data_IF_713629502443
#
_entry.id   IF_713629502443
#
_cell.length_a   1.000
_cell.length_b   1.000
_cell.length_c   1.000
_cell.angle_alpha   90.00
_cell.angle_beta   90.00
_cell.angle_gamma   90.00
#
_symmetry.space_group_name_H-M   'P 1'
#
loop_
_entity.id
_entity.type
_entity.pdbx_description
1 polymer ?
#
# COMPACT_ATOMS: atom_id res chain seq x y z
N UNK A 1 -0.64 2.19 33.93
CA UNK A 1 -1.45 0.98 32.94
C UNK A 1 -2.56 1.70 32.16
N UNK A 2 -3.24 2.72 32.77
CA UNK A 2 -3.95 3.94 31.43
C UNK A 2 -3.33 4.07 30.30
N UNK A 3 -2.45 4.97 30.23
CA UNK A 3 -1.34 5.52 29.56
C UNK A 3 -1.05 4.36 28.37
N UNK A 4 -0.51 2.92 29.35
CA UNK A 4 -0.06 1.84 28.33
C UNK A 4 -1.27 1.62 27.06
N UNK A 5 -2.66 1.59 27.52
CA UNK A 5 -3.27 1.20 26.60
C UNK A 5 -3.78 2.12 25.74
N UNK A 6 -3.84 3.44 26.06
CA UNK A 6 -4.46 4.92 25.23
C UNK A 6 -3.03 4.73 24.08
N UNK A 7 -1.89 4.53 24.59
CA UNK A 7 -0.92 4.69 23.56
C UNK A 7 -0.94 3.38 23.06
N UNK A 8 -1.32 1.91 23.02
CA UNK A 8 -1.91 1.12 21.83
C UNK A 8 -2.62 1.30 21.06
N UNK A 9 -3.70 2.15 21.82
CA UNK A 9 -5.09 2.08 20.50
C UNK A 9 -4.72 3.33 19.69
N UNK A 10 -3.91 4.41 20.06
CA UNK A 10 -3.65 5.18 18.96
C UNK A 10 -2.52 4.19 18.03
N UNK A 11 -1.59 3.80 18.51
CA UNK A 11 -1.07 3.26 17.90
C UNK A 11 -1.51 1.99 16.34
N UNK A 12 -2.68 1.60 16.78
CA UNK A 12 -3.59 1.06 16.29
C UNK A 12 -4.49 1.65 15.16
N UNK A 13 -4.88 2.83 15.65
CA UNK A 13 -5.40 4.09 14.46
C UNK A 13 -4.34 4.25 13.68
N UNK A 14 -3.43 4.75 14.19
CA UNK A 14 -2.20 5.40 12.90
C UNK A 14 -2.17 3.90 12.27
N UNK A 15 -2.21 2.16 12.51
CA UNK A 15 -1.82 1.68 11.84
C UNK A 15 -3.09 1.11 10.43
N UNK A 16 -4.29 1.86 11.13
CA UNK A 16 -5.21 1.68 10.23
C UNK A 16 -5.16 2.55 9.15
N UNK A 17 -4.89 4.01 9.03
CA UNK A 17 -4.34 5.52 8.45
C UNK A 17 -3.93 5.06 7.40
N UNK A 18 -2.86 4.18 8.01
CA UNK A 18 -1.53 3.74 6.67
C UNK A 18 -1.88 2.82 6.12
N UNK A 19 -2.58 1.85 6.26
CA UNK A 19 -3.40 0.73 5.79
C UNK A 19 -4.25 1.48 4.52
N UNK A 20 -4.90 2.24 4.85
CA UNK A 20 -5.75 2.97 3.51
C UNK A 20 -4.78 3.60 2.72
N UNK A 21 -3.91 4.29 3.24
CA UNK A 21 -3.20 5.37 2.37
C UNK A 21 -2.41 4.21 1.41
N UNK A 22 -1.87 2.65 1.94
CA UNK A 22 -0.60 1.90 1.37
C UNK A 22 -1.75 1.34 0.34
N UNK A 23 -3.29 1.17 0.54
CA UNK A 23 -3.90 0.75 -0.63
C UNK A 23 -4.44 1.57 -2.02
N UNK A 24 -4.56 3.24 -1.39
CA UNK A 24 -4.40 3.91 -2.15
C UNK A 24 -3.98 4.26 -3.12
N UNK A 25 -2.31 4.81 -2.47
CA UNK A 25 -1.17 4.50 -3.69
C UNK A 25 -1.15 3.85 -4.05
N UNK A 26 -1.35 2.21 -3.65
CA UNK A 26 -1.03 1.06 -4.93
C UNK A 26 -1.63 1.48 -6.03
N UNK A 27 -4.00 1.90 -5.81
CA UNK A 27 -4.58 1.89 -6.97
C UNK A 27 -4.13 2.91 -7.92
N UNK A 28 -3.98 4.06 -7.23
CA UNK A 28 -3.23 5.32 -7.96
C UNK A 28 -1.66 5.18 -8.71
N UNK A 29 -1.01 4.06 -7.93
CA UNK A 29 0.00 3.91 -8.74
C UNK A 29 -0.09 3.11 -10.37
N UNK A 30 -0.93 2.55 -9.45
CA UNK A 30 -1.74 1.38 -10.82
C UNK A 30 -2.50 1.92 -12.18
N UNK A 31 -3.18 2.84 -11.91
CA UNK A 31 -3.92 3.49 -12.79
C UNK A 31 -3.43 4.57 -13.75
N UNK A 32 -1.96 4.98 -12.81
CA UNK A 32 -0.76 5.87 -13.71
C UNK A 32 -0.28 5.41 -14.60
N UNK A 33 0.02 4.03 -13.90
CA UNK A 33 0.77 2.78 -14.93
C UNK A 33 -0.29 2.33 -16.52
N UNK A 34 -1.16 2.41 -16.37
CA UNK A 34 -2.16 2.35 -16.83
C UNK A 34 -2.41 3.05 -18.02
N UNK A 35 -2.52 4.22 -17.27
CA UNK A 35 -2.83 5.30 -18.25
C UNK A 35 -1.49 5.79 -19.30
N UNK A 36 -0.11 5.11 -18.29
CA UNK A 36 1.00 5.50 -19.76
C UNK A 36 1.43 4.35 -20.54
N UNK A 37 0.92 3.29 -20.02
CA UNK A 37 1.17 1.60 -20.87
C UNK A 37 0.39 1.98 -22.30
N UNK A 38 -1.03 1.69 -21.41
CA UNK A 38 -2.68 1.63 -22.55
C UNK A 38 -2.29 3.03 -23.67
N UNK A 39 -1.89 4.09 -23.29
CA UNK A 39 -1.61 4.86 -24.32
C UNK A 39 -0.41 4.52 -25.20
N UNK A 40 0.36 3.85 -24.74
CA UNK A 40 1.70 3.68 -25.47
C UNK A 40 1.65 2.17 -26.68
N UNK A 41 1.16 1.32 -25.72
CA UNK A 41 1.08 -0.20 -26.65
C UNK A 41 -0.53 -0.16 -27.20
N UNK A 42 -1.40 0.47 -27.31
CA UNK A 42 -2.75 0.51 -27.99
C UNK A 42 -3.59 -0.75 -27.14
N UNK A 43 -3.50 -0.81 -26.27
CA UNK A 43 -3.88 -1.53 -25.17
C UNK A 43 -5.37 -1.35 -24.64
N UNK A 44 -6.29 -1.79 -24.46
CA UNK A 44 -7.80 -1.28 -24.46
C UNK A 44 -8.20 -2.88 -23.48
N UNK A 45 -8.85 -2.89 -22.12
CA UNK A 45 -9.86 -3.62 -21.50
C UNK A 45 -10.74 -3.53 -21.44
N UNK A 46 -11.25 -4.78 -21.79
CA UNK A 46 -12.59 -4.90 -22.03
C UNK A 46 -13.77 -5.23 -19.91
N UNK A 47 -14.37 -4.73 -19.87
CA UNK A 47 -15.12 -5.52 -19.06
C UNK A 47 -15.34 -6.59 -18.76
N UNK A 48 -14.37 -7.30 -17.72
CA UNK A 48 -13.93 -8.72 -17.14
C UNK A 48 -12.67 -9.19 -17.47
N UNK A 49 -11.74 -8.02 -17.89
CA UNK A 49 -10.57 -8.22 -18.24
C UNK A 49 -9.74 -8.38 -16.63
N UNK A 50 -8.98 -9.02 -16.28
CA UNK A 50 -8.13 -9.28 -15.41
C UNK A 50 -6.30 -9.03 -15.90
N UNK A 51 -6.32 -8.17 -15.19
CA UNK A 51 -4.77 -7.61 -14.82
C UNK A 51 -3.97 -7.78 -14.35
N UNK A 52 -2.87 -8.73 -14.48
CA UNK A 52 -1.87 -9.50 -12.81
C UNK A 52 -0.83 -8.99 -13.42
N UNK A 53 -0.01 -8.52 -12.36
CA UNK A 53 1.64 -8.44 -12.43
C UNK A 53 2.37 -7.94 -11.08
N UNK A 54 3.35 -8.18 -10.71
CA UNK A 54 4.58 -8.55 -9.53
C UNK A 54 4.01 -7.20 -8.85
N UNK A 55 4.33 -6.70 -7.21
CA UNK A 55 4.30 -5.17 -7.36
C UNK A 55 6.17 -4.79 -7.82
N UNK A 56 6.97 -5.47 -8.15
CA UNK A 56 8.36 -5.12 -8.24
C UNK A 56 8.08 -4.50 -9.91
N UNK A 57 6.85 -4.21 -10.34
CA UNK A 57 6.98 -3.40 -11.48
C UNK A 57 7.12 -1.97 -11.42
N UNK A 58 6.63 -1.36 -10.63
CA UNK A 58 6.33 0.16 -10.15
C UNK A 58 7.80 0.47 -9.99
N UNK A 59 8.47 -0.20 -9.59
CA UNK A 59 10.09 0.00 -9.41
C UNK A 59 11.02 0.24 -10.57
N UNK A 60 10.46 -0.47 -11.78
CA UNK A 60 11.27 -0.18 -13.20
C UNK A 60 10.20 0.37 -14.17
N UNK A 61 9.21 1.09 -13.58
CA UNK A 61 8.41 1.88 -14.33
C UNK A 61 8.86 3.11 -14.97
N UNK A 62 8.67 3.21 -16.23
CA UNK A 62 9.27 4.41 -16.76
C UNK A 62 9.36 5.69 -16.21
N UNK A 63 7.96 6.09 -15.81
CA UNK A 63 7.29 7.18 -15.00
C UNK A 63 8.43 7.07 -13.55
N UNK A 64 9.30 8.20 -13.53
CA UNK A 64 9.67 8.92 -12.27
C UNK A 64 9.22 8.98 -10.94
N UNK A 65 7.23 9.44 -11.23
CA UNK A 65 6.73 9.72 -10.20
C UNK A 65 6.19 8.07 -9.50
N UNK A 66 5.90 7.60 -10.27
CA UNK A 66 5.67 6.11 -10.00
C UNK A 66 6.61 5.28 -9.06
N UNK A 67 7.46 5.21 -9.78
CA UNK A 67 8.49 5.07 -8.75
C UNK A 67 9.09 5.85 -7.23
N UNK A 68 8.98 6.99 -7.68
CA UNK A 68 9.21 7.42 -6.30
C UNK A 68 8.04 7.26 -5.49
N UNK A 69 6.79 7.11 -5.74
CA UNK A 69 5.43 6.77 -4.82
C UNK A 69 5.81 5.37 -4.32
N UNK A 70 6.03 4.23 -5.09
CA UNK A 70 6.31 2.73 -5.08
C UNK A 70 7.63 2.82 -3.62
N UNK A 71 8.55 3.76 -4.08
CA UNK A 71 9.17 3.81 -2.82
C UNK A 71 9.10 4.43 -1.26
N UNK A 72 8.25 5.27 -1.54
CA UNK A 72 7.25 5.62 -0.37
C UNK A 72 6.48 4.54 0.48
N UNK A 73 5.80 3.51 -0.54
CA UNK A 73 4.79 2.34 -0.10
C UNK A 73 5.30 1.64 0.73
N UNK A 74 6.93 0.89 0.25
CA UNK A 74 7.87 0.19 0.52
C UNK A 74 7.64 0.75 1.73
N UNK A 75 8.22 2.00 2.10
CA UNK A 75 9.10 2.41 3.60
C UNK A 75 7.59 2.64 4.22
N UNK A 76 6.26 2.77 3.80
CA UNK A 76 5.13 2.31 4.76
C UNK A 76 5.14 1.24 5.30
N UNK A 77 5.30 0.20 4.35
CA UNK A 77 5.11 -1.12 4.84
C UNK A 77 5.60 -1.56 5.77
N UNK A 78 7.32 -1.49 5.70
CA UNK A 78 8.37 -1.66 6.54
C UNK A 78 8.66 -1.03 7.96
N UNK A 79 7.66 0.15 7.85
CA UNK A 79 7.17 1.11 9.38
C UNK A 79 6.03 0.22 9.26
N UNK A 80 4.83 0.08 9.15
CA UNK A 80 3.67 -0.68 9.55
C UNK A 80 3.89 -2.21 10.64
N UNK A 81 4.82 -2.78 9.60
CA UNK A 81 5.47 -4.09 9.94
C UNK A 81 6.53 -3.84 11.58
N UNK A 82 7.48 -2.97 11.60
CA UNK A 82 7.70 -2.59 12.82
C UNK A 82 6.67 -2.64 13.91
N UNK A 83 5.73 -1.50 13.67
CA UNK A 83 4.83 -0.88 14.71
C UNK A 83 4.21 -2.22 14.71
N UNK A 84 3.46 -3.70 14.21
CA UNK A 84 3.29 -4.37 14.62
C UNK A 84 3.96 -5.48 15.61
N UNK A 85 5.30 -5.79 15.15
CA UNK A 85 6.22 -6.45 15.83
C UNK A 85 6.03 -5.66 17.40
N UNK A 86 6.86 -4.44 17.62
CA UNK A 86 6.86 -3.46 18.67
C UNK A 86 5.61 -3.60 20.05
N UNK A 87 4.53 -3.74 18.89
CA UNK A 87 3.40 -3.55 20.21
C UNK A 87 2.63 -4.95 20.30
N UNK A 88 2.92 -6.16 20.02
CA UNK A 88 2.15 -7.35 20.39
C UNK A 88 0.89 -7.40 20.17
N UNK A 89 0.70 -6.68 19.08
CA UNK A 89 -1.17 -6.63 19.01
C UNK A 89 -1.67 -8.14 18.74
N UNK A 90 -2.84 -8.31 19.05
CA UNK A 90 -3.36 -9.98 19.03
C UNK A 90 -4.20 -9.77 17.48
N UNK A 91 -4.00 -10.96 16.86
CA UNK A 91 -4.94 -11.17 15.66
C UNK A 91 -5.68 -10.48 14.78
N UNK A 92 -6.69 -10.55 16.18
CA UNK A 92 -8.06 -9.89 15.87
C UNK A 92 -7.79 -8.18 15.28
N UNK A 93 -7.07 -7.66 16.10
CA UNK A 93 -7.12 -6.16 16.55
C UNK A 93 -6.31 -5.94 15.21
N UNK A 94 -5.45 -6.41 14.05
CA UNK A 94 -4.90 -6.19 12.93
C UNK A 94 -5.27 -7.00 11.94
N UNK A 95 -6.49 -7.19 11.91
CA UNK A 95 -7.17 -8.11 10.78
C UNK A 95 -7.31 -7.48 9.67
N UNK A 96 -7.49 -6.29 9.67
CA UNK A 96 -7.79 -5.27 8.58
C UNK A 96 -6.76 -5.00 7.74
N UNK A 97 -4.87 -5.69 8.32
CA UNK A 97 -4.03 -5.44 7.66
C UNK A 97 -3.78 -6.66 6.82
N UNK A 98 -4.25 -7.96 6.76
CA UNK A 98 -4.83 -9.31 6.04
C UNK A 98 -5.14 -9.27 4.96
#
# INVERSE_FOLDING_TARGET
MKNKKKYKKEVLKSLQSLAFLEHELLETMTNLMLLKELKKNDISFSEGDTFSFDDSIFDYSADKNIRKIAKLRKKMLKTMNKLVEKNNFKDKQIEFLA
#
